data_IF_230307617325
#
_entry.id   IF_230307617325
#
_cell.length_a   1.000
_cell.length_b   1.000
_cell.length_c   1.000
_cell.angle_alpha   90.00
_cell.angle_beta   90.00
_cell.angle_gamma   90.00
#
_symmetry.space_group_name_H-M   'P 1'
#
loop_
_entity.id
_entity.type
_entity.pdbx_description
1 polymer ?
#
# COMPACT_ATOMS: atom_id res chain seq x y z
N UNK A 1 -5.32 -16.79 -3.26
CA UNK A 1 -4.35 -17.25 -3.92
C UNK A 1 -2.65 -17.25 -4.04
N UNK A 2 -2.62 -15.42 -3.71
CA UNK A 2 -1.02 -15.16 -2.82
C UNK A 2 -0.01 -16.08 -2.09
N UNK A 3 -1.12 -16.24 -0.70
CA UNK A 3 -1.04 -16.96 0.01
C UNK A 3 -0.65 -18.51 -0.71
N UNK A 4 -1.44 -19.21 -1.01
CA UNK A 4 -1.28 -20.04 -1.64
C UNK A 4 0.14 -20.69 -2.30
N UNK A 5 0.57 -19.89 -3.40
CA UNK A 5 1.51 -19.74 -4.34
C UNK A 5 2.98 -19.61 -3.05
N UNK A 6 2.72 -18.99 -2.28
CA UNK A 6 4.16 -18.63 -0.86
C UNK A 6 3.96 -19.69 -0.39
N UNK A 7 3.14 -20.55 0.07
CA UNK A 7 3.11 -22.03 1.28
C UNK A 7 3.25 -22.85 0.29
N UNK A 8 3.33 -23.13 -1.26
CA UNK A 8 3.57 -23.94 -2.58
C UNK A 8 4.96 -24.22 -2.71
N UNK A 9 5.10 -22.68 -3.42
CA UNK A 9 6.24 -22.79 -4.44
C UNK A 9 7.32 -21.93 -3.71
N UNK A 10 7.46 -21.35 -2.60
CA UNK A 10 8.20 -20.59 -2.02
C UNK A 10 8.00 -20.87 -0.48
N UNK A 11 8.08 -22.15 0.00
CA UNK A 11 7.70 -22.18 1.86
C UNK A 11 8.89 -21.53 2.20
N UNK A 12 10.33 -21.17 2.15
CA UNK A 12 11.14 -21.12 2.75
C UNK A 12 11.42 -19.38 2.18
N UNK A 13 11.32 -18.57 2.90
CA UNK A 13 11.70 -17.45 3.24
C UNK A 13 11.14 -16.54 4.51
N UNK A 14 12.55 -15.49 4.29
CA UNK A 14 12.54 -14.58 5.55
C UNK A 14 11.78 -13.52 5.81
N UNK A 15 11.40 -13.07 4.30
CA UNK A 15 10.53 -11.44 4.23
C UNK A 15 9.74 -11.57 2.59
N UNK A 16 8.65 -11.02 2.81
CA UNK A 16 7.46 -10.82 2.23
C UNK A 16 7.49 -9.53 2.22
N UNK A 17 7.65 -8.23 0.64
CA UNK A 17 7.86 -7.48 0.67
C UNK A 17 6.67 -6.57 -0.34
N UNK A 18 6.28 -5.79 -0.13
CA UNK A 18 4.84 -5.14 -0.30
C UNK A 18 5.44 -3.93 -0.79
N UNK A 19 4.20 -3.38 -1.75
CA UNK A 19 4.09 -1.82 -1.79
C UNK A 19 2.95 -1.64 -1.11
N UNK A 20 2.86 -0.84 -0.30
CA UNK A 20 1.76 -0.03 0.32
C UNK A 20 0.05 -0.37 -0.36
N UNK A 21 0.08 0.04 -0.92
CA UNK A 21 -1.39 -0.06 -2.43
C UNK A 21 -0.97 0.24 -3.72
N UNK A 22 -2.37 0.04 -4.66
CA UNK A 22 -2.29 0.34 -6.03
C UNK A 22 -2.88 1.54 -6.04
N UNK A 23 -2.33 2.48 -7.33
CA UNK A 23 -2.91 3.70 -7.26
C UNK A 23 -3.98 3.29 -7.93
N UNK A 24 -5.00 3.80 -7.53
CA UNK A 24 -6.30 4.72 -8.10
C UNK A 24 -7.36 3.57 -7.06
N UNK A 25 -7.38 1.99 -6.48
CA UNK A 25 -8.23 1.56 -5.68
C UNK A 25 -7.81 1.99 -4.04
N UNK A 26 -6.51 2.07 -3.75
CA UNK A 26 -5.70 2.69 -2.66
C UNK A 26 -6.25 2.05 -1.97
N UNK A 27 -6.80 0.55 -1.52
CA UNK A 27 -7.47 -0.56 -0.47
C UNK A 27 -6.30 -0.54 0.59
N UNK A 28 -5.08 -1.03 0.59
CA UNK A 28 -3.62 -1.14 1.76
C UNK A 28 -4.28 -2.02 2.38
N UNK A 29 -5.03 -3.38 1.47
CA UNK A 29 -5.11 -4.32 2.47
C UNK A 29 -4.86 -5.82 2.43
N UNK A 30 -3.67 -6.00 0.58
CA UNK A 30 -3.20 -7.17 0.42
C UNK A 30 -1.98 -7.53 1.17
N UNK A 31 -1.06 -7.14 1.71
CA UNK A 31 -0.28 -6.89 2.66
C UNK A 31 -0.79 -7.75 4.63
N UNK A 32 -1.33 -6.69 5.08
CA UNK A 32 -2.37 -6.96 6.07
C UNK A 32 -2.90 -8.55 6.11
N UNK A 33 -3.59 -8.77 4.94
CA UNK A 33 -4.49 -10.34 4.49
C UNK A 33 -3.34 -11.17 4.35
N UNK A 34 -2.21 -11.21 3.45
CA UNK A 34 -0.99 -11.77 3.77
C UNK A 34 -0.47 -12.49 4.83
N UNK A 35 -0.15 -11.61 5.68
CA UNK A 35 0.26 -11.75 7.45
C UNK A 35 -0.71 -12.58 7.99
N UNK A 36 -2.18 -11.68 7.88
CA UNK A 36 -2.70 -12.70 8.60
C UNK A 36 -3.23 -14.27 7.81
N UNK A 37 -3.32 -14.65 6.90
CA UNK A 37 -3.56 -15.66 5.83
C UNK A 37 -2.26 -17.09 6.16
N UNK A 38 -0.88 -16.10 6.59
CA UNK A 38 0.22 -17.02 6.69
C UNK A 38 0.42 -16.88 8.05
N UNK A 39 0.06 -16.31 9.17
CA UNK A 39 -0.01 -16.01 11.05
C UNK A 39 1.39 -15.86 10.77
N UNK A 40 1.73 -14.21 10.11
CA UNK A 40 3.42 -13.51 10.36
C UNK A 40 2.85 -12.64 11.05
N UNK A 41 3.95 -12.09 11.70
CA UNK A 41 4.11 -10.67 12.10
C UNK A 41 4.12 -9.77 10.93
N UNK A 42 3.70 -8.39 10.78
CA UNK A 42 3.68 -7.49 9.62
C UNK A 42 4.10 -6.06 10.54
N UNK A 43 4.82 -5.34 9.57
CA UNK A 43 5.10 -3.70 9.38
C UNK A 43 4.80 -3.15 8.27
N UNK A 44 3.54 -2.39 8.64
CA UNK A 44 3.17 -1.84 7.13
C UNK A 44 3.42 -0.18 7.08
N UNK A 45 3.19 0.27 5.96
CA UNK A 45 3.81 1.66 5.88
C UNK A 45 4.99 2.15 6.38
N UNK A 46 6.28 1.38 6.06
CA UNK A 46 7.29 1.16 5.89
C UNK A 46 8.50 2.27 5.83
N UNK A 47 9.09 3.67 6.31
CA UNK A 47 9.84 4.15 5.75
C UNK A 47 10.93 3.86 5.91
N UNK A 48 11.45 3.28 6.83
CA UNK A 48 12.82 2.71 7.09
C UNK A 48 13.06 1.52 7.60
N UNK A 49 13.66 0.29 7.04
CA UNK A 49 14.09 -0.67 7.44
C UNK A 49 15.32 -1.27 7.83
N UNK A 50 15.02 -2.17 9.29
CA UNK A 50 16.47 -2.51 9.41
C UNK A 50 16.56 -3.87 9.37
N UNK A 51 17.29 -4.55 9.00
CA UNK A 51 17.15 -6.35 9.38
C UNK A 51 18.52 -7.34 9.75
N UNK A 52 18.37 -8.06 10.79
CA UNK A 52 19.36 -8.80 11.15
C UNK A 52 19.05 -10.31 10.59
N UNK A 53 19.69 -10.97 11.26
CA UNK A 53 19.69 -12.48 10.79
C UNK A 53 17.82 -13.14 11.02
N UNK A 54 17.75 -13.27 12.16
CA UNK A 54 16.10 -13.35 12.85
C UNK A 54 15.18 -12.59 13.07
N UNK A 55 15.51 -11.11 12.95
CA UNK A 55 14.95 -10.27 13.47
C UNK A 55 15.05 -9.01 12.87
N UNK A 56 13.67 -7.90 12.67
CA UNK A 56 13.66 -6.67 11.38
C UNK A 56 13.22 -5.41 12.57
N UNK A 57 13.82 -4.21 12.07
CA UNK A 57 12.87 -3.32 13.55
C UNK A 57 13.20 -2.49 11.99
N UNK A 58 11.78 -1.37 11.96
CA UNK A 58 10.91 -0.67 10.87
C UNK A 58 10.33 0.72 11.96
N UNK A 59 10.65 1.60 10.87
CA UNK A 59 9.96 3.19 11.12
C UNK A 59 9.06 3.17 10.38
N UNK A 60 7.92 3.67 11.00
CA UNK A 60 6.71 3.72 9.70
C UNK A 60 5.55 4.49 10.45
N UNK A 61 5.06 5.61 9.41
CA UNK A 61 4.25 6.53 9.70
C UNK A 61 2.94 6.36 9.86
N UNK A 62 2.66 6.60 10.54
CA UNK A 62 1.21 7.08 11.31
C UNK A 62 0.64 8.25 11.29
N UNK A 63 -1.01 8.45 11.62
CA UNK A 63 -1.61 9.60 12.12
C UNK A 63 -0.84 10.36 13.33
N UNK A 64 -0.15 11.49 13.01
CA UNK A 64 0.30 12.46 13.98
C UNK A 64 1.67 12.47 14.36
N UNK A 65 2.33 11.39 13.62
CA UNK A 65 3.80 10.33 14.03
C UNK A 65 4.65 9.78 13.39
N UNK A 66 5.48 9.09 14.29
CA UNK A 66 5.96 7.77 13.72
C UNK A 66 6.12 6.97 15.07
N UNK A 67 5.96 5.70 14.20
CA UNK A 67 6.01 4.54 15.22
C UNK A 67 7.00 3.38 14.55
N UNK A 68 8.64 2.87 15.84
CA UNK A 68 9.01 2.01 16.05
C UNK A 68 8.92 0.68 15.93
N UNK A 69 8.50 -0.36 15.48
CA UNK A 69 8.32 -1.74 15.37
C UNK A 69 9.74 -2.48 15.40
N UNK A 70 9.58 -3.22 15.86
CA UNK A 70 10.93 -4.77 15.98
C UNK A 70 9.65 -5.76 15.97
N UNK A 71 9.88 -6.70 15.39
CA UNK A 71 9.45 -8.10 14.67
C UNK A 71 10.47 -9.20 14.48
N UNK A 72 10.38 -10.68 14.28
CA UNK A 72 10.65 -11.60 14.20
C UNK A 72 10.85 -11.73 12.77
N UNK A 73 11.58 -12.32 11.74
CA UNK A 73 11.28 -13.29 10.49
C UNK A 73 11.05 -14.48 10.88
N UNK A 74 10.15 -15.09 10.03
CA UNK A 74 9.71 -14.34 8.66
C UNK A 74 8.70 -13.44 9.17
N UNK A 75 9.15 -12.57 8.23
CA UNK A 75 7.58 -11.39 8.20
C UNK A 75 7.28 -10.74 7.12
N UNK A 76 6.01 -9.95 7.39
CA UNK A 76 5.63 -9.61 5.81
C UNK A 76 5.77 -7.79 6.02
N UNK A 77 6.47 -6.96 5.02
CA UNK A 77 6.59 -5.81 5.36
C UNK A 77 5.79 -4.88 4.23
N UNK A 78 5.29 -3.61 3.94
CA UNK A 78 4.88 -3.31 3.38
C UNK A 78 5.31 -1.82 3.06
N UNK A 79 5.94 -1.21 1.83
CA UNK A 79 6.89 -0.17 1.69
C UNK A 79 6.00 0.93 1.36
N UNK A 80 6.35 2.31 1.79
CA UNK A 80 5.90 3.37 1.62
C UNK A 80 6.79 4.48 0.92
N UNK A 81 6.39 5.55 0.65
CA UNK A 81 7.60 6.06 -0.49
C UNK A 81 8.22 6.88 0.47
N UNK A 82 9.64 6.90 0.39
CA UNK A 82 10.97 6.72 1.27
C UNK A 82 11.97 6.01 1.95
N UNK A 83 11.32 4.97 1.71
CA UNK A 83 12.05 3.73 2.16
C UNK A 83 13.23 3.29 1.66
N UNK A 84 13.36 3.85 -0.13
CA UNK A 84 15.04 3.54 -0.68
C UNK A 84 14.78 4.63 -1.64
N UNK A 85 15.87 4.99 -2.25
CA UNK A 85 15.81 6.25 -3.85
C UNK A 85 15.66 4.23 -4.55
N UNK A 86 14.76 4.93 -5.83
CA UNK A 86 14.38 4.03 -7.00
C UNK A 86 15.83 3.80 -7.92
N UNK A 87 16.38 2.77 -8.40
CA UNK A 87 17.27 2.84 -9.15
C UNK A 87 16.89 2.87 -10.45
N UNK A 88 17.30 3.11 -11.44
CA UNK A 88 17.38 3.14 -12.80
C UNK A 88 17.58 2.19 -12.96
N UNK A 89 17.00 1.67 -14.72
CA UNK A 89 17.89 0.20 -15.38
C UNK A 89 18.67 0.65 -16.02
N UNK A 90 19.84 -0.33 -15.89
CA UNK A 90 20.99 -0.35 -17.03
C UNK A 90 20.95 -1.10 -18.44
N UNK A 91 21.19 -0.74 -19.64
CA UNK A 91 21.09 -1.68 -20.58
C UNK A 91 21.55 -2.90 -20.47
N UNK A 92 22.74 -3.17 -19.72
CA UNK A 92 22.41 -4.56 -19.55
C UNK A 92 21.84 -5.38 -18.00
N UNK A 93 20.57 -4.57 -17.60
CA UNK A 93 19.56 -5.23 -17.18
C UNK A 93 18.65 -5.87 -17.25
N UNK A 94 18.35 -4.72 -18.67
CA UNK A 94 17.27 -4.41 -19.71
C UNK A 94 17.62 -6.16 -20.42
N UNK A 95 18.70 -5.87 -21.18
CA UNK A 95 18.82 -6.96 -21.58
C UNK A 95 18.78 -8.92 -20.89
N UNK A 96 19.42 -8.69 -19.76
CA UNK A 96 19.14 -9.54 -18.91
C UNK A 96 17.88 -9.85 -18.53
N UNK A 97 17.08 -8.54 -18.07
CA UNK A 97 15.13 -9.15 -17.69
C UNK A 97 14.47 -9.71 -18.95
N UNK A 98 15.21 -9.58 -20.22
CA UNK A 98 14.32 -10.17 -21.50
C UNK A 98 14.63 -11.64 -21.83
N UNK A 99 15.62 -12.09 -20.90
CA UNK A 99 15.74 -13.70 -21.03
C UNK A 99 15.29 -14.29 -19.73
N UNK A 100 14.88 -13.47 -18.66
CA UNK A 100 13.80 -13.68 -17.74
C UNK A 100 13.01 -15.26 -18.00
N UNK A 101 12.43 -16.33 -17.45
CA UNK A 101 11.19 -17.02 -18.06
C UNK A 101 10.20 -16.53 -17.21
N UNK A 102 8.67 -16.62 -16.63
CA UNK A 102 7.96 -15.99 -15.86
C UNK A 102 7.14 -16.93 -15.68
N UNK A 103 7.54 -17.95 -14.76
CA UNK A 103 6.58 -19.19 -14.64
C UNK A 103 4.83 -18.77 -14.81
N UNK A 104 4.38 -19.37 -15.07
CA UNK A 104 2.76 -19.50 -14.81
C UNK A 104 2.24 -20.82 -14.47
N UNK A 105 1.42 -20.61 -12.85
CA UNK A 105 1.53 -21.90 -11.91
C UNK A 105 -0.03 -21.53 -12.17
N UNK A 106 -0.66 -23.12 -12.47
CA UNK A 106 -2.30 -23.38 -12.60
C UNK A 106 -2.50 -23.18 -11.03
N UNK A 107 -4.20 -23.38 -10.58
CA UNK A 107 -5.14 -22.96 -9.94
C UNK A 107 -4.81 -24.51 -8.77
N UNK A 108 -4.97 -25.74 -9.90
CA UNK A 108 -4.42 -27.17 -9.24
C UNK A 108 -3.46 -27.81 -8.82
N UNK A 109 -2.36 -26.81 -9.03
CA UNK A 109 -0.76 -26.79 -8.74
C UNK A 109 -1.09 -25.93 -7.43
N UNK A 110 -1.90 -25.17 -7.05
CA UNK A 110 -1.70 -24.91 -5.62
C UNK A 110 -2.90 -25.37 -4.74
N UNK A 111 -3.60 -26.71 -5.42
CA UNK A 111 -4.73 -27.25 -4.46
C UNK A 111 -5.92 -26.41 -4.28
N UNK A 112 -6.13 -25.10 -5.29
CA UNK A 112 -7.20 -24.62 -4.83
C UNK A 112 -8.09 -25.04 -6.15
N UNK A 113 -9.45 -24.80 -5.68
CA UNK A 113 -10.46 -24.86 -6.45
C UNK A 113 -11.47 -23.33 -7.33
N UNK A 114 -11.63 -23.59 -8.43
CA UNK A 114 -12.42 -21.83 -8.37
C UNK A 114 -13.29 -21.61 -7.77
N UNK A 115 -14.01 -23.00 -7.31
CA UNK A 115 -15.30 -22.80 -6.72
C UNK A 115 -14.79 -21.81 -5.18
N UNK A 116 -13.50 -21.97 -4.74
CA UNK A 116 -13.46 -21.80 -3.52
C UNK A 116 -12.68 -20.21 -3.59
N UNK A 117 -12.16 -19.58 -4.81
CA UNK A 117 -12.55 -18.47 -5.19
C UNK A 117 -13.43 -17.40 -5.69
N UNK A 118 -14.85 -17.75 -5.57
CA UNK A 118 -16.29 -17.07 -5.40
C UNK A 118 -15.51 -15.60 -4.86
N UNK A 119 -15.82 -14.36 -5.93
CA UNK A 119 -15.35 -13.30 -5.25
C UNK A 119 -16.95 -12.64 -4.72
N UNK A 120 -16.10 -12.60 -3.39
CA UNK A 120 -17.22 -11.84 -2.58
C UNK A 120 -18.29 -10.49 -2.15
N UNK A 121 -17.04 -10.10 -3.52
CA UNK A 121 -17.94 -8.05 -4.02
C UNK A 121 -17.99 -8.41 -5.48
N UNK A 122 -19.45 -8.02 -5.82
CA UNK A 122 -19.30 -7.65 -6.89
C UNK A 122 -19.99 -5.99 -7.65
N UNK A 123 -18.98 -5.18 -7.91
CA UNK A 123 -18.83 -4.02 -8.74
C UNK A 123 -20.68 -3.92 -9.30
N UNK A 124 -21.69 -3.27 -8.94
CA UNK A 124 -23.14 -3.03 -9.69
C UNK A 124 -23.57 -2.12 -10.81
N UNK A 125 -22.36 -0.91 -10.40
CA UNK A 125 -22.27 0.03 -10.99
C UNK A 125 -21.11 0.98 -10.75
N UNK A 126 -20.77 2.34 -11.74
CA UNK A 126 -20.19 2.43 -11.54
C UNK A 126 -20.16 4.60 -12.12
N UNK A 127 -20.24 5.38 -11.29
CA UNK A 127 -20.62 6.27 -11.36
C UNK A 127 -19.46 7.45 -11.26
N UNK A 128 -19.53 8.68 -12.12
CA UNK A 128 -18.51 9.31 -11.79
C UNK A 128 -19.16 10.04 -10.55
N UNK A 129 -18.39 10.98 -9.75
CA UNK A 129 -18.48 11.66 -8.61
C UNK A 129 -19.68 13.24 -8.88
N UNK A 130 -20.31 13.53 -8.43
CA UNK A 130 -21.30 14.40 -8.24
C UNK A 130 -19.94 15.89 -8.73
N UNK A 131 -20.16 16.64 -9.74
CA UNK A 131 -19.44 18.01 -10.03
C UNK A 131 -19.37 18.55 -8.54
N UNK A 132 -18.03 19.21 -8.00
CA UNK A 132 -18.13 19.92 -7.12
C UNK A 132 -18.50 21.27 -7.45
N UNK A 133 -19.30 21.94 -6.24
CA UNK A 133 -19.78 23.02 -6.75
C UNK A 133 -18.91 24.29 -6.90
N UNK A 134 -18.99 25.20 -7.79
CA UNK A 134 -17.85 26.63 -7.97
C UNK A 134 -17.26 27.08 -6.56
N UNK A 135 -15.97 27.24 -6.42
CA UNK A 135 -15.61 27.90 -5.22
C UNK A 135 -15.74 29.41 -5.34
N UNK A 136 -15.60 29.55 -4.12
CA UNK A 136 -16.28 31.53 -4.02
C UNK A 136 -14.75 31.93 -4.18
N UNK A 137 -14.34 33.33 -4.77
CA UNK A 137 -13.56 34.29 -4.62
C UNK A 137 -14.12 34.89 -3.85
N UNK A 138 -13.29 35.12 -2.75
CA UNK A 138 -13.43 36.44 -1.76
C UNK A 138 -12.74 37.47 -2.61
N UNK A 139 -13.54 38.85 -3.04
CA UNK A 139 -12.62 39.86 -3.34
C UNK A 139 -12.01 40.93 -2.49
N UNK A 140 -11.61 41.66 -2.86
CA UNK A 140 -10.84 43.16 -2.02
C UNK A 140 -9.40 42.82 -1.20
N UNK A 141 -9.01 43.08 -0.55
CA UNK A 141 -6.91 43.29 -0.29
C UNK A 141 -6.99 41.66 0.47
N UNK A 142 -5.67 41.47 0.17
CA UNK A 142 -5.23 39.94 0.85
C UNK A 142 -5.62 39.92 2.18
N UNK A 143 -5.46 41.17 2.92
CA UNK A 143 -5.67 41.32 4.42
C UNK A 143 -7.38 41.34 4.34
N UNK A 144 -7.85 41.78 3.78
CA UNK A 144 -9.76 41.77 3.72
C UNK A 144 -9.88 40.45 3.38
N UNK A 145 -9.53 39.81 2.20
CA UNK A 145 -9.92 38.29 1.90
C UNK A 145 -9.25 37.64 3.06
N UNK A 146 -8.31 37.19 3.47
CA UNK A 146 -8.01 36.76 4.92
C UNK A 146 -8.96 36.47 5.83
N UNK A 147 -8.96 37.80 6.45
CA UNK A 147 -10.64 37.89 7.53
C UNK A 147 -11.66 37.53 6.76
N UNK A 148 -12.03 37.84 6.07
CA UNK A 148 -13.03 37.23 5.53
C UNK A 148 -13.17 35.36 5.52
N UNK A 149 -12.13 35.10 4.99
CA UNK A 149 -11.80 33.08 4.68
C UNK A 149 -11.86 32.81 6.65
N UNK A 150 -11.21 33.45 7.14
CA UNK A 150 -11.51 32.81 8.52
C UNK A 150 -12.71 32.93 8.93
N UNK A 151 -13.70 34.14 8.58
CA UNK A 151 -14.52 34.45 9.19
C UNK A 151 -15.93 33.12 8.21
N UNK A 152 -15.61 32.78 7.38
CA UNK A 152 -16.69 31.87 6.59
C UNK A 152 -15.97 30.39 7.02
N UNK A 153 -14.57 30.21 7.53
CA UNK A 153 -14.24 28.80 8.28
C UNK A 153 -15.08 28.51 9.85
N UNK A 154 -15.27 29.59 10.24
CA UNK A 154 -15.69 29.48 11.40
C UNK A 154 -17.21 29.71 11.63
N UNK A 155 -17.91 30.09 10.37
CA UNK A 155 -19.52 30.42 10.56
C UNK A 155 -19.99 29.43 9.25
N UNK A 156 -19.35 29.77 8.17
CA UNK A 156 -19.92 28.56 7.36
C UNK A 156 -19.75 27.22 7.03
N UNK A 157 -18.60 27.20 7.44
CA UNK A 157 -18.06 25.26 7.39
C UNK A 157 -17.28 25.01 8.32
N UNK A 158 -17.35 25.64 9.57
CA UNK A 158 -17.47 25.28 11.31
C UNK A 158 -16.34 24.13 11.62
N UNK A 159 -14.83 24.55 10.90
CA UNK A 159 -13.57 23.55 10.36
C UNK A 159 -12.66 23.92 11.30
N UNK A 160 -12.54 25.56 11.96
CA UNK A 160 -12.06 26.04 12.77
C UNK A 160 -12.34 27.20 13.93
#
# INVERSE_FOLDING_TARGET
ILAAVVRTKYPQFDLLLFGKQSVGADNAQVPSMMAELLGLPQANVVVKLELEADKGAALREVEGGEEKLAFSLPAVVSAQKGLNEPRYETLKGIMAAKKKEIPVVALEELGLKPEELAVGLQVTNLDSPPARKAGKIIPGTPEEAARELVSLLRTEAKVI
#
